data_IF_569370281609
#
_entry.id   IF_569370281609
#
_cell.length_a   1.000
_cell.length_b   1.000
_cell.length_c   1.000
_cell.angle_alpha   90.00
_cell.angle_beta   90.00
_cell.angle_gamma   90.00
#
_symmetry.space_group_name_H-M   'P 1'
#
loop_
_entity.id
_entity.type
_entity.pdbx_description
1 polymer ?
#
# COMPACT_ATOMS: atom_id res chain seq x y z
N UNK A 1 16.27 24.77 0.06
CA UNK A 1 16.74 23.16 1.01
C UNK A 1 16.24 21.94 1.34
N UNK A 2 16.69 20.87 0.84
CA UNK A 2 15.84 19.37 0.24
C UNK A 2 15.03 19.21 1.96
N UNK A 3 13.88 18.37 1.01
CA UNK A 3 12.38 17.64 1.95
C UNK A 3 13.33 16.27 1.86
N UNK A 4 13.02 15.74 3.06
CA UNK A 4 12.71 14.65 3.02
C UNK A 4 11.41 13.56 2.48
N UNK A 5 11.25 12.60 1.67
CA UNK A 5 10.35 12.27 1.32
C UNK A 5 10.55 10.04 1.61
N UNK A 6 8.95 9.87 1.98
CA UNK A 6 8.96 8.59 1.92
C UNK A 6 7.84 8.02 0.51
N UNK A 7 8.42 7.42 -0.07
CA UNK A 7 7.43 7.32 -1.42
C UNK A 7 7.67 5.69 -1.32
N UNK A 8 6.29 5.04 -1.48
CA UNK A 8 6.04 3.68 -1.87
C UNK A 8 6.00 3.73 -3.27
N UNK A 9 6.48 2.47 -3.77
CA UNK A 9 6.80 1.46 -5.07
C UNK A 9 5.90 0.48 -5.06
N UNK A 10 5.07 0.03 -6.20
CA UNK A 10 4.33 -0.63 -6.70
C UNK A 10 4.43 -1.48 -7.66
N UNK A 11 4.32 -2.45 -8.25
CA UNK A 11 4.38 -2.82 -9.91
C UNK A 11 3.45 -4.26 -9.44
N UNK A 12 3.23 -4.91 -10.43
CA UNK A 12 2.25 -6.22 -10.92
C UNK A 12 2.42 -6.76 -11.99
N UNK A 13 3.19 -5.95 -13.47
CA UNK A 13 2.85 -6.28 -14.14
C UNK A 13 4.56 -5.88 -14.55
N UNK A 14 4.84 -6.70 -15.42
CA UNK A 14 6.58 -7.11 -16.81
C UNK A 14 6.00 -5.82 -17.46
N UNK A 15 6.98 -4.81 -17.62
CA UNK A 15 7.59 -3.46 -18.17
C UNK A 15 8.28 -3.59 -19.00
N UNK A 16 8.94 -2.59 -19.53
CA UNK A 16 10.10 -2.44 -20.34
C UNK A 16 11.51 -2.92 -19.48
N UNK A 17 11.50 -2.72 -18.26
CA UNK A 17 12.50 -2.81 -17.41
C UNK A 17 12.67 -4.35 -16.83
N UNK A 18 11.59 -5.14 -17.18
CA UNK A 18 11.67 -6.65 -16.87
C UNK A 18 10.27 -6.83 -15.76
N UNK A 19 10.47 -7.61 -15.27
CA UNK A 19 9.95 -8.06 -14.09
C UNK A 19 9.32 -7.30 -12.91
N UNK A 20 8.30 -7.55 -12.15
CA UNK A 20 7.81 -6.17 -11.12
C UNK A 20 9.09 -5.82 -10.49
N UNK A 21 9.77 -6.87 -9.57
CA UNK A 21 10.87 -6.48 -9.26
C UNK A 21 11.99 -5.16 -9.21
N UNK A 22 12.48 -5.83 -10.75
CA UNK A 22 13.37 -5.21 -11.63
C UNK A 22 12.77 -3.64 -11.83
N UNK A 23 11.90 -3.47 -12.32
CA UNK A 23 10.85 -2.18 -12.26
C UNK A 23 10.98 -1.62 -11.54
N UNK A 24 10.49 -2.23 -10.10
CA UNK A 24 10.95 -1.47 -8.32
C UNK A 24 12.60 -1.01 -8.57
N UNK A 25 13.04 -1.93 -8.76
CA UNK A 25 14.88 -0.86 -8.61
C UNK A 25 14.83 -0.12 -9.89
N UNK A 26 14.72 -0.31 -10.83
CA UNK A 26 14.82 0.29 -11.98
C UNK A 26 13.84 2.32 -11.05
N UNK A 27 12.54 2.48 -10.90
CA UNK A 27 11.88 3.77 -10.65
C UNK A 27 12.65 3.92 -9.27
N UNK A 28 12.82 3.20 -8.11
CA UNK A 28 13.56 4.08 -7.38
C UNK A 28 15.26 4.83 -7.50
N UNK A 29 16.08 3.99 -8.37
CA UNK A 29 17.03 4.87 -9.28
C UNK A 29 16.50 5.98 -10.35
N UNK A 30 15.56 5.70 -10.87
CA UNK A 30 14.70 7.13 -11.77
C UNK A 30 14.26 8.15 -11.20
N UNK A 31 13.85 8.28 -9.23
CA UNK A 31 13.59 8.99 -8.51
C UNK A 31 14.50 9.74 -7.88
N UNK A 32 15.99 8.91 -7.98
CA UNK A 32 16.94 9.48 -6.66
C UNK A 32 16.98 9.08 -5.78
N UNK A 33 16.03 7.66 -5.23
CA UNK A 33 16.30 6.99 -4.06
C UNK A 33 17.55 7.06 -3.24
N UNK A 34 17.90 7.80 -2.13
CA UNK A 34 19.03 8.45 -1.28
C UNK A 34 18.84 6.79 -0.14
N UNK A 35 17.93 6.08 -0.51
CA UNK A 35 17.73 4.58 0.27
C UNK A 35 16.69 3.80 0.01
N UNK A 36 16.77 2.61 -0.19
CA UNK A 36 15.41 1.60 -0.72
C UNK A 36 15.35 0.38 0.27
N UNK A 37 14.32 0.03 0.81
CA UNK A 37 14.16 -1.18 1.22
C UNK A 37 14.42 -2.03 0.45
N UNK A 38 14.04 -3.79 0.80
CA UNK A 38 14.13 -4.73 -0.04
C UNK A 38 13.00 -5.08 -0.60
N UNK A 39 13.02 -5.32 -1.81
CA UNK A 39 11.62 -5.68 -2.94
C UNK A 39 11.01 -6.87 -2.35
N UNK A 40 9.90 -6.80 -1.59
CA UNK A 40 8.85 -7.86 -1.55
C UNK A 40 7.77 -7.70 -2.13
N UNK A 41 7.78 -9.20 -2.05
CA UNK A 41 6.29 -9.92 -3.41
C UNK A 41 5.20 -9.64 -1.59
N UNK A 42 3.93 -9.23 -2.46
CA UNK A 42 2.79 -9.80 -1.60
C UNK A 42 1.75 -10.61 -2.53
N UNK A 43 0.83 -11.44 -1.93
CA UNK A 43 0.15 -12.13 -2.78
C UNK A 43 -0.65 -10.93 -3.79
N UNK A 44 -1.63 -11.64 -4.93
CA UNK A 44 -2.69 -10.01 -5.23
C UNK A 44 -4.27 -10.00 -4.39
N UNK A 45 -4.59 -9.33 -4.03
CA UNK A 45 -5.41 -8.77 -3.43
C UNK A 45 -6.92 -9.34 -4.54
N UNK A 46 -7.16 -10.51 -4.81
CA UNK A 46 -8.33 -10.43 -5.56
C UNK A 46 -8.19 -11.19 -6.87
N UNK A 47 -9.25 -11.89 -7.11
CA UNK A 47 -9.19 -13.11 -8.34
C UNK A 47 -8.21 -13.02 -9.69
N UNK A 48 -7.39 -11.97 -10.06
CA UNK A 48 -6.97 -11.37 -11.27
C UNK A 48 -5.27 -12.21 -11.09
N UNK A 49 -4.95 -12.48 -9.86
CA UNK A 49 -3.63 -13.61 -9.98
C UNK A 49 -2.28 -13.07 -9.94
N UNK A 50 -2.28 -11.92 -10.44
CA UNK A 50 -0.74 -11.40 -9.98
C UNK A 50 0.20 -10.78 -8.83
N UNK A 51 0.67 -11.07 -8.12
CA UNK A 51 1.39 -10.92 -7.31
C UNK A 51 2.18 -9.14 -7.11
N UNK A 52 2.30 -8.71 -6.30
CA UNK A 52 2.86 -7.11 -6.30
C UNK A 52 4.58 -7.24 -5.59
N UNK A 53 5.03 -6.71 -6.63
CA UNK A 53 6.57 -6.11 -6.32
C UNK A 53 6.36 -5.02 -5.36
N UNK A 54 7.19 -4.72 -3.74
CA UNK A 54 6.64 -3.65 -2.86
C UNK A 54 8.16 -3.32 -2.99
N UNK A 55 7.79 -1.71 -2.08
CA UNK A 55 9.41 -1.65 -1.82
C UNK A 55 8.98 0.05 -1.16
N UNK A 56 9.84 0.63 -0.01
CA UNK A 56 9.97 1.65 -0.32
C UNK A 56 11.20 2.64 -0.07
N UNK A 57 11.06 3.83 -0.57
CA UNK A 57 12.57 4.86 -0.64
C UNK A 57 12.12 5.65 0.10
N UNK A 58 13.56 6.25 0.06
CA UNK A 58 13.47 7.96 0.82
C UNK A 58 13.89 8.50 -0.67
N UNK A 59 13.54 9.88 -0.84
CA UNK A 59 14.25 10.81 -1.29
C UNK A 59 13.96 11.54 -0.57
N UNK A 60 15.33 12.47 -1.57
CA UNK A 60 15.65 14.46 -0.89
C UNK A 60 15.19 15.09 -2.74
N UNK A 61 14.16 16.36 -2.01
CA UNK A 61 14.02 16.82 -3.27
C UNK A 61 13.34 18.46 -2.92
N UNK A 62 13.95 19.26 -3.30
CA UNK A 62 13.45 20.74 -3.16
C UNK A 62 12.00 21.15 -3.65
N UNK A 63 11.31 20.38 -4.22
CA UNK A 63 10.13 19.72 -4.49
C UNK A 63 9.10 19.88 -3.28
N UNK A 64 7.65 20.90 -3.26
CA UNK A 64 7.03 20.71 -2.63
C UNK A 64 5.94 19.45 -3.11
N UNK A 65 5.58 18.66 -2.04
CA UNK A 65 4.40 17.73 -2.44
C UNK A 65 3.24 17.66 -3.91
N UNK A 66 2.81 18.70 -3.72
CA UNK A 66 1.84 18.90 -5.42
C UNK A 66 3.54 18.58 -6.71
N UNK A 67 4.69 19.66 -6.69
CA UNK A 67 5.35 19.05 -7.88
C UNK A 67 6.17 18.06 -7.59
N UNK A 68 6.56 17.35 -6.43
CA UNK A 68 6.95 15.77 -6.28
C UNK A 68 5.89 15.20 -7.18
N UNK A 69 4.47 15.22 -6.52
CA UNK A 69 3.52 14.53 -6.88
C UNK A 69 3.53 14.43 -8.78
N UNK A 70 3.68 15.41 -8.99
CA UNK A 70 3.66 15.69 -11.00
C UNK A 70 4.82 15.48 -11.37
N UNK A 71 6.06 15.17 -10.74
CA UNK A 71 7.37 14.66 -11.18
C UNK A 71 6.77 12.76 -11.64
N UNK A 72 6.66 12.30 -10.15
CA UNK A 72 6.36 11.10 -10.10
C UNK A 72 5.45 10.34 -10.83
N UNK A 73 4.48 11.07 -11.45
CA UNK A 73 3.35 11.13 -12.51
C UNK A 73 4.42 10.99 -13.93
N UNK A 74 4.76 11.59 -13.38
CA UNK A 74 5.98 12.05 -15.08
C UNK A 74 6.57 10.64 -15.63
N UNK A 75 7.23 9.88 -14.32
CA UNK A 75 8.19 8.94 -13.74
C UNK A 75 6.91 7.67 -14.23
N UNK A 76 5.90 7.45 -13.49
CA UNK A 76 4.86 6.33 -14.20
C UNK A 76 4.70 5.92 -15.63
N UNK A 77 4.61 7.30 -16.14
CA UNK A 77 3.99 7.68 -17.80
C UNK A 77 5.18 7.07 -18.07
N UNK A 78 6.33 7.45 -17.98
CA UNK A 78 7.52 7.37 -18.69
C UNK A 78 8.24 5.25 -18.68
N UNK A 79 7.71 4.64 -17.43
CA UNK A 79 7.57 3.76 -17.20
C UNK A 79 6.67 2.42 -17.67
N UNK A 80 5.72 3.18 -18.63
CA UNK A 80 4.58 2.29 -19.74
C UNK A 80 3.08 2.32 -18.51
N UNK A 81 2.95 3.54 -17.53
CA UNK A 81 1.85 3.76 -17.38
C UNK A 81 0.70 3.99 -18.06
N UNK A 82 -0.09 3.35 -18.70
CA UNK A 82 -1.08 4.06 -19.76
C UNK A 82 -2.77 4.24 -19.04
N UNK A 83 -3.26 4.78 -19.30
CA UNK A 83 -4.55 5.26 -18.70
C UNK A 83 -5.49 4.14 -18.57
N UNK A 84 -5.64 3.79 -17.10
CA UNK A 84 -7.30 2.30 -17.41
C UNK A 84 -7.51 2.61 -16.30
N UNK A 85 -8.71 1.08 -15.88
CA UNK A 85 -9.45 0.96 -14.41
C UNK A 85 -8.75 1.23 -12.94
N UNK A 86 -9.24 1.77 -12.40
CA UNK A 86 -8.97 2.11 -11.34
C UNK A 86 -7.70 1.27 -10.25
N UNK A 87 -8.21 -0.24 -10.59
CA UNK A 87 -8.02 -1.34 -10.00
C UNK A 87 -7.12 -2.25 -10.95
N UNK A 88 -6.54 -2.00 -12.02
CA UNK A 88 -6.13 -2.76 -13.61
C UNK A 88 -4.41 -2.70 -13.06
N UNK A 89 -3.96 -3.66 -13.83
CA UNK A 89 -2.62 -4.38 -13.86
C UNK A 89 -1.83 -2.83 -13.98
N UNK A 90 -0.84 -2.61 -13.44
CA UNK A 90 -0.23 -1.47 -12.90
C UNK A 90 1.38 -1.95 -13.47
N UNK A 91 2.44 -1.16 -14.54
CA UNK A 91 3.69 -1.40 -14.26
C UNK A 91 4.51 -0.69 -13.39
N UNK A 92 3.68 0.30 -13.08
CA UNK A 92 4.63 0.97 -11.55
C UNK A 92 3.68 1.68 -11.41
N UNK A 93 3.40 2.03 -10.26
CA UNK A 93 2.66 2.95 -9.23
C UNK A 93 3.51 3.66 -8.18
N UNK A 94 3.73 4.69 -7.93
CA UNK A 94 4.36 5.88 -6.98
C UNK A 94 3.47 7.02 -6.13
N UNK A 95 3.46 6.45 -4.81
CA UNK A 95 2.41 6.96 -4.18
C UNK A 95 3.73 8.02 -2.63
N UNK A 96 3.54 9.12 -2.50
CA UNK A 96 4.35 9.61 -1.35
C UNK A 96 3.47 9.09 -0.25
N UNK A 97 4.45 8.97 0.88
CA UNK A 97 3.34 8.30 1.92
C UNK A 97 3.74 9.24 3.15
N UNK A 98 4.96 9.83 3.56
CA UNK A 98 5.52 10.80 4.63
C UNK A 98 5.94 11.93 3.86
N UNK A 99 6.49 13.30 4.30
CA UNK A 99 6.85 14.24 4.15
C UNK A 99 7.55 14.76 5.46
N UNK A 100 8.93 15.22 5.53
CA UNK A 100 9.67 15.69 6.61
C UNK A 100 8.71 17.38 7.05
N UNK A 101 8.39 18.06 6.39
CA UNK A 101 7.81 19.23 6.64
C UNK A 101 6.02 18.65 7.80
N UNK A 102 6.47 17.56 7.71
CA UNK A 102 4.49 16.75 8.39
C UNK A 102 3.61 16.92 7.57
N UNK A 103 2.46 17.15 7.79
CA UNK A 103 0.99 17.07 6.76
C UNK A 103 0.84 17.93 6.09
N UNK A 104 0.64 17.41 5.06
CA UNK A 104 0.04 18.01 3.59
C UNK A 104 -1.35 17.70 3.11
N UNK A 105 -2.63 18.56 2.78
CA UNK A 105 -3.27 18.41 2.30
C UNK A 105 -3.87 19.44 0.83
N UNK A 106 -4.37 18.48 -0.63
CA UNK A 106 -4.71 19.57 -1.41
C UNK A 106 -5.58 19.00 -2.19
N UNK A 107 -5.80 19.77 -3.40
CA UNK A 107 -6.80 18.40 -4.41
C UNK A 107 -5.74 17.36 -4.92
N UNK A 108 -6.77 16.24 -4.37
CA UNK A 108 -6.04 15.10 -4.70
C UNK A 108 -4.98 14.51 -4.53
N UNK A 109 -4.37 15.67 -3.09
CA UNK A 109 -2.99 14.74 -2.37
C UNK A 109 -3.15 15.04 -0.83
N UNK A 110 -3.13 13.86 -0.49
CA UNK A 110 -3.24 13.94 1.20
C UNK A 110 -1.90 13.36 1.86
N UNK A 111 -0.75 13.69 2.61
CA UNK A 111 0.41 13.19 3.37
C UNK A 111 0.27 13.59 4.93
N UNK A 112 0.27 12.51 5.40
CA UNK A 112 0.60 11.30 5.49
C UNK A 112 -0.17 10.75 4.61
N UNK A 113 -0.19 9.65 3.61
CA UNK A 113 -1.05 8.46 2.61
C UNK A 113 -2.01 8.22 3.63
N UNK A 114 -3.45 8.04 3.44
CA UNK A 114 -4.25 7.44 4.56
C UNK A 114 -4.51 5.98 4.93
N UNK A 115 -4.01 5.78 4.19
CA UNK A 115 -4.31 4.39 3.92
C UNK A 115 -2.80 3.51 4.13
N UNK A 116 -1.92 3.80 4.59
CA UNK A 116 -0.32 3.70 4.76
C UNK A 116 -0.13 2.52 6.27
N UNK A 117 -0.96 3.31 7.44
CA UNK A 117 -0.83 2.80 8.48
C UNK A 117 -1.22 1.32 8.66
N UNK A 118 -2.23 0.81 7.65
CA UNK A 118 -3.09 -0.20 7.66
C UNK A 118 -2.64 -1.44 6.55
N UNK A 119 -1.49 -0.35 5.60
CA UNK A 119 -0.89 -1.66 4.92
C UNK A 119 0.17 -2.36 5.16
N UNK A 120 0.38 -3.33 5.49
CA UNK A 120 1.83 -4.16 5.75
C UNK A 120 2.66 -3.66 5.26
N UNK A 121 2.13 -3.93 3.16
CA UNK A 121 3.78 -4.12 2.46
C UNK A 121 3.74 -2.69 2.34
N UNK A 122 3.85 -1.60 2.65
CA UNK A 122 3.63 -0.20 2.92
C UNK A 122 4.55 0.42 4.33
N UNK A 123 3.63 -0.37 5.56
CA UNK A 123 4.38 0.25 6.61
C UNK A 123 5.69 -0.62 6.91
N UNK A 124 6.08 -1.56 6.71
CA UNK A 124 7.15 -2.84 6.52
C UNK A 124 8.16 -2.18 6.09
N UNK A 125 8.80 -2.11 5.00
CA UNK A 125 9.24 -1.60 4.42
C UNK A 125 10.09 -0.43 4.57
N UNK A 126 8.71 0.45 4.71
CA UNK A 126 8.89 1.87 5.63
C UNK A 126 9.58 2.10 6.67
N UNK A 127 9.37 0.92 7.73
CA UNK A 127 10.00 0.81 9.20
C UNK A 127 11.37 -0.03 8.95
N UNK A 128 11.88 -0.06 7.53
CA UNK A 128 12.96 -1.32 7.69
C UNK A 128 13.97 0.03 7.13
N UNK A 129 13.72 1.19 6.14
CA UNK A 129 14.26 1.99 5.33
C UNK A 129 14.45 3.39 6.76
N UNK A 130 13.32 3.61 7.54
CA UNK A 130 12.91 4.35 8.70
C UNK A 130 12.70 4.48 9.72
N UNK A 131 13.24 3.79 10.54
CA UNK A 131 12.36 3.12 11.70
C UNK A 131 12.05 3.89 13.45
N UNK A 132 12.38 5.55 13.02
CA UNK A 132 12.26 6.03 13.88
C UNK A 132 11.83 7.35 13.45
N UNK A 133 11.06 7.22 12.12
CA UNK A 133 10.58 8.37 11.45
C UNK A 133 9.08 8.47 12.35
N UNK A 134 8.52 9.58 12.79
CA UNK A 134 7.38 9.87 13.53
C UNK A 134 6.15 9.91 11.97
N UNK A 135 4.81 9.39 12.70
CA UNK A 135 3.88 9.58 12.20
C UNK A 135 3.15 10.74 12.43
N UNK A 136 3.12 12.25 11.65
CA UNK A 136 2.64 13.61 12.18
C UNK A 136 1.63 13.60 12.64
N UNK A 137 0.54 12.50 12.49
CA UNK A 137 -0.86 12.79 13.02
C UNK A 137 -1.06 11.80 14.05
N UNK A 138 -0.33 10.68 14.68
CA UNK A 138 -0.19 10.31 15.77
C UNK A 138 1.03 10.34 16.82
N UNK A 139 2.26 10.97 16.55
CA UNK A 139 3.38 11.28 16.69
C UNK A 139 4.23 9.53 17.26
N UNK A 140 3.45 8.14 17.03
CA UNK A 140 4.27 7.01 16.39
C UNK A 140 5.09 6.86 15.77
N UNK A 141 6.13 6.19 16.10
CA UNK A 141 7.34 5.94 15.32
C UNK A 141 6.90 4.53 14.24
N UNK A 142 7.47 4.44 13.35
CA UNK A 142 7.25 3.73 12.11
C UNK A 142 8.01 1.78 12.64
N UNK A 143 8.05 2.01 13.86
CA UNK A 143 8.16 0.35 14.36
C UNK A 143 7.54 0.63 15.32
N UNK A 144 6.66 1.76 15.86
CA UNK A 144 5.41 1.50 16.95
C UNK A 144 4.67 1.21 16.50
N UNK A 145 4.09 1.47 14.85
CA UNK A 145 2.89 1.41 13.85
C UNK A 145 3.32 -0.36 13.66
N UNK A 146 4.24 -0.81 12.92
CA UNK A 146 4.23 -2.46 12.79
C UNK A 146 3.74 -3.02 13.67
N UNK A 147 4.28 -2.58 14.78
CA UNK A 147 3.79 -3.45 16.25
C UNK A 147 2.52 -3.57 16.16
N UNK A 148 2.08 -2.37 16.52
CA UNK A 148 0.19 -2.36 16.56
C UNK A 148 -0.01 -3.08 15.77
N UNK A 149 0.13 -3.08 14.40
CA UNK A 149 -0.89 -3.68 13.19
C UNK A 149 -0.54 -5.06 13.13
N UNK A 150 0.64 -5.31 14.12
CA UNK A 150 0.94 -7.10 13.62
C UNK A 150 0.14 -7.53 15.48
N UNK A 151 0.12 -7.01 16.32
CA UNK A 151 -1.16 -7.27 17.14
C UNK A 151 -2.54 -7.32 17.18
N UNK A 152 -2.75 -6.13 16.17
CA UNK A 152 -4.23 -6.08 15.75
C UNK A 152 -4.78 -7.29 14.57
N UNK A 153 -3.74 -7.98 14.06
CA UNK A 153 -3.65 -8.85 13.15
C UNK A 153 -3.86 -10.50 13.67
N UNK A 154 -3.00 -10.04 14.84
CA UNK A 154 -3.41 -11.67 15.57
C UNK A 154 -4.46 -11.91 16.88
N UNK A 155 -5.21 -10.13 17.17
CA UNK A 155 -6.32 -10.47 17.95
C UNK A 155 -7.64 -10.91 17.13
N UNK A 156 -7.51 -10.66 15.55
CA UNK A 156 -8.43 -10.94 14.61
C UNK A 156 -8.48 -12.10 14.42
N UNK A 157 -7.49 -13.67 14.25
CA UNK A 157 -7.30 -14.57 14.09
C UNK A 157 -7.68 -15.58 15.08
N UNK A 158 -7.50 -14.92 16.42
CA UNK A 158 -7.83 -15.98 17.46
C UNK A 158 -9.21 -15.25 17.98
N UNK A 159 -10.30 -14.61 17.54
CA UNK A 159 -11.27 -14.37 17.78
C UNK A 159 -12.46 -16.14 17.10
N UNK A 160 -12.74 -16.96 18.02
CA UNK A 160 -13.26 -18.26 17.56
C UNK A 160 -14.39 -17.63 16.77
N UNK A 161 -14.56 -18.32 15.58
CA UNK A 161 -15.92 -18.52 14.82
C UNK A 161 -16.97 -18.40 15.58
N UNK A 162 -17.75 -17.77 16.17
CA UNK A 162 -19.28 -17.69 16.37
C UNK A 162 -19.59 -18.71 15.55
N UNK A 163 -20.37 -19.72 16.73
CA UNK A 163 -21.24 -20.90 15.87
C UNK A 163 -22.64 -20.28 14.57
N UNK A 164 -22.54 -20.68 13.12
CA UNK A 164 -23.43 -20.13 12.27
C UNK A 164 -24.66 -20.65 12.97
N UNK A 165 -25.64 -19.59 13.11
CA UNK A 165 -26.85 -19.95 13.80
C UNK A 165 -27.54 -20.93 12.98
N UNK A 166 -27.79 -22.30 13.17
CA UNK A 166 -28.57 -23.27 12.47
C UNK A 166 -29.57 -22.22 12.43
N UNK A 167 -30.19 -22.14 11.07
CA UNK A 167 -31.60 -22.17 10.78
C UNK A 167 -32.73 -22.79 11.26
N UNK A 168 -33.83 -22.20 11.68
CA UNK A 168 -34.72 -23.01 11.87
C UNK A 168 -35.23 -23.87 11.13
N UNK A 169 -35.07 -25.52 11.24
CA UNK A 169 -36.12 -26.95 10.89
C UNK A 169 -36.62 -26.00 10.46
N UNK A 170 -38.01 -25.72 9.06
CA UNK A 170 -39.19 -25.55 8.47
C UNK A 170 -39.50 -27.52 8.40
N UNK A 171 -40.28 -27.03 9.61
CA UNK A 171 -41.20 -28.60 10.23
C UNK A 171 -42.52 -28.33 8.37
N UNK A 172 -42.00 -29.00 7.70
CA UNK A 172 -43.61 -29.04 6.55
C UNK A 172 -44.75 -30.06 7.66
N UNK A 173 -45.65 -29.01 7.40
CA UNK A 173 -46.52 -29.51 7.79
C UNK A 173 -47.83 -30.00 6.53
N UNK A 174 -47.66 -31.35 6.92
CA UNK A 174 -49.03 -32.15 5.41
C UNK A 174 -50.34 -32.17 6.38
N UNK A 175 -50.64 -31.59 5.29
CA UNK A 175 -52.24 -31.27 5.62
C UNK A 175 -52.96 -32.67 5.55
N UNK A 176 -54.05 -33.21 6.11
CA UNK A 176 -54.35 -34.27 5.64
C UNK A 176 -55.60 -34.46 4.83
N UNK A 177 -55.75 -34.96 3.55
CA UNK A 177 -56.53 -34.66 2.67
C UNK A 177 -58.05 -35.27 3.12
N UNK A 178 -59.03 -34.34 3.32
CA UNK A 178 -60.06 -34.78 3.54
C UNK A 178 -60.88 -35.34 2.50
N UNK A 179 -62.13 -36.20 2.84
CA UNK A 179 -62.90 -36.57 1.53
C UNK A 179 -63.69 -35.59 1.36
#
# INVERSE_FOLDING_TARGET
MAFQYAIALGSNRRGRHGAPAATVRAAARAIGAVRVSKVRSTPALGPAGRGFANAVALVESELEPPALLALLKQVERDFGRRGGRRWGPRVLDLDIILWSEGPWASAGLVVPHPEFRRRRFVLEPLAEVAPLWRDPLTGATMRQLVYRLGRATRSTRDKPLKPRAQAPSTRLYILPRGC
#
